data_IF_058785004427
#
_entry.id   IF_058785004427
#
_cell.length_a   1.000
_cell.length_b   1.000
_cell.length_c   1.000
_cell.angle_alpha   90.00
_cell.angle_beta   90.00
_cell.angle_gamma   90.00
#
_symmetry.space_group_name_H-M   'P 1'
#
loop_
_entity.id
_entity.type
_entity.pdbx_description
1 polymer ?
#
# COMPACT_ATOMS: atom_id res chain seq x y z
N UNK A 1 0.26 48.96 14.22
CA UNK A 1 -0.08 46.84 14.41
C UNK A 1 1.23 46.51 13.58
N UNK A 2 1.93 46.35 14.68
CA UNK A 2 2.92 45.21 14.78
C UNK A 2 3.27 43.48 14.14
N UNK A 3 3.27 43.98 12.93
CA UNK A 3 3.50 42.16 12.52
C UNK A 3 4.40 41.63 13.13
N UNK A 4 4.56 40.65 13.88
CA UNK A 4 5.44 39.50 14.54
C UNK A 4 5.41 38.90 13.29
N UNK A 5 6.72 38.81 12.80
CA UNK A 5 6.97 37.65 11.71
C UNK A 5 7.49 36.08 12.64
N UNK A 6 6.55 35.68 12.60
CA UNK A 6 7.32 34.44 12.94
C UNK A 6 8.62 33.53 12.25
N UNK A 7 9.43 34.06 12.73
CA UNK A 7 10.46 33.39 12.27
C UNK A 7 10.93 32.04 12.62
N UNK A 8 10.41 31.11 11.55
CA UNK A 8 11.26 29.39 11.94
C UNK A 8 12.56 29.51 12.15
N UNK A 9 12.70 28.95 13.15
CA UNK A 9 14.24 29.08 13.43
C UNK A 9 14.61 27.33 13.46
N UNK A 10 15.95 26.66 12.69
CA UNK A 10 16.48 25.88 13.08
C UNK A 10 16.57 25.06 14.62
N UNK A 11 16.16 24.00 14.19
CA UNK A 11 16.57 23.53 16.41
C UNK A 11 16.97 21.79 15.86
N UNK A 12 17.74 21.99 16.93
CA UNK A 12 18.61 20.63 17.47
C UNK A 12 16.98 19.51 17.57
N UNK A 13 16.58 17.88 17.38
CA UNK A 13 15.89 17.72 17.90
C UNK A 13 16.54 16.15 17.78
N UNK A 14 16.42 15.58 19.46
CA UNK A 14 16.57 14.15 19.55
C UNK A 14 15.70 13.16 19.23
N UNK A 15 15.35 12.34 18.72
CA UNK A 15 14.04 11.40 19.09
C UNK A 15 14.80 10.22 19.90
N UNK A 16 13.93 9.22 20.12
CA UNK A 16 13.48 7.79 20.71
C UNK A 16 14.23 6.92 19.72
N UNK A 17 13.41 6.86 18.82
CA UNK A 17 13.58 5.43 17.84
C UNK A 17 11.95 5.53 17.54
N UNK A 18 11.55 4.97 16.44
CA UNK A 18 9.74 4.44 16.23
C UNK A 18 10.59 2.49 15.96
N UNK A 19 9.85 2.53 17.27
CA UNK A 19 10.03 0.27 17.18
C UNK A 19 9.53 -0.40 16.12
N UNK A 20 7.92 0.70 16.08
CA UNK A 20 6.89 0.25 14.39
C UNK A 20 7.48 -0.05 13.04
N UNK A 21 8.34 -0.60 13.15
CA UNK A 21 8.99 -0.78 11.55
C UNK A 21 8.35 -1.70 10.80
N UNK A 22 8.16 -1.75 9.41
CA UNK A 22 8.14 -2.57 8.71
C UNK A 22 8.57 -1.94 7.63
N UNK A 23 8.34 -3.09 6.09
CA UNK A 23 9.03 -2.75 4.78
C UNK A 23 7.57 -2.93 3.83
N UNK A 24 7.52 -2.42 2.99
CA UNK A 24 6.45 -2.30 1.94
C UNK A 24 7.52 -2.88 0.48
N UNK A 25 7.00 -4.09 0.20
CA UNK A 25 6.90 -4.88 -1.43
C UNK A 25 6.34 -4.14 -2.12
N UNK A 26 6.70 -3.03 -3.00
CA UNK A 26 6.17 -2.35 -3.77
C UNK A 26 6.27 -2.63 -5.36
N UNK A 27 7.01 -3.55 -5.87
CA UNK A 27 7.57 -3.93 -6.91
C UNK A 27 8.98 -2.86 -7.32
N UNK A 28 9.95 -2.97 -8.05
CA UNK A 28 10.99 -2.45 -8.54
C UNK A 28 11.49 -2.46 -9.70
N UNK A 29 11.94 -1.64 -10.70
CA UNK A 29 12.73 -1.84 -11.84
C UNK A 29 11.79 -2.04 -12.64
N UNK A 30 9.98 -2.05 -12.90
CA UNK A 30 8.74 -2.59 -13.48
C UNK A 30 8.68 -4.21 -13.38
N UNK A 31 9.30 -4.54 -12.27
CA UNK A 31 9.14 -6.04 -11.58
C UNK A 31 8.47 -5.73 -10.20
N UNK A 32 7.77 -7.13 -10.15
CA UNK A 32 6.48 -7.42 -9.75
C UNK A 32 7.61 -7.92 -8.39
N UNK A 33 7.12 -7.74 -6.78
CA UNK A 33 7.74 -8.45 -5.93
C UNK A 33 7.05 -8.80 -4.76
N UNK A 34 5.43 -9.20 -5.03
CA UNK A 34 4.88 -9.66 -4.36
C UNK A 34 4.51 -11.30 -3.93
N UNK A 35 5.55 -12.05 -4.75
CA UNK A 35 5.51 -13.37 -5.19
C UNK A 35 6.10 -14.08 -4.32
N UNK A 36 5.90 -14.98 -3.90
CA UNK A 36 5.95 -15.80 -2.51
C UNK A 36 7.46 -16.06 -2.58
N UNK A 37 8.35 -16.38 -3.47
CA UNK A 37 10.19 -16.04 -3.82
C UNK A 37 10.28 -15.24 -3.28
N UNK A 38 9.64 -13.64 -3.71
CA UNK A 38 10.05 -12.17 -2.99
C UNK A 38 9.81 -12.21 -1.80
N UNK A 39 8.53 -12.54 -1.41
CA UNK A 39 8.27 -12.59 0.35
C UNK A 39 9.45 -13.11 0.84
N UNK A 40 9.39 -14.78 0.85
CA UNK A 40 10.91 -15.49 1.54
C UNK A 40 11.86 -14.50 1.98
N UNK A 41 12.44 -13.99 0.25
CA UNK A 41 13.70 -13.41 0.76
C UNK A 41 13.71 -12.00 1.12
N UNK A 42 12.24 -11.40 1.30
CA UNK A 42 12.35 -10.15 2.29
C UNK A 42 12.22 -10.16 3.88
N UNK A 43 11.34 -11.99 4.20
CA UNK A 43 11.31 -12.84 5.62
C UNK A 43 13.00 -12.70 5.91
N UNK A 44 13.63 -13.63 5.24
CA UNK A 44 15.48 -13.58 5.69
C UNK A 44 15.99 -12.44 5.96
N UNK A 45 15.89 -11.15 4.91
CA UNK A 45 16.44 -9.89 5.46
C UNK A 45 15.95 -9.20 6.70
N UNK A 46 14.89 -9.35 6.97
CA UNK A 46 13.69 -8.66 7.77
C UNK A 46 14.20 -9.41 9.04
N UNK A 47 14.17 -11.15 9.03
CA UNK A 47 14.59 -11.91 10.57
C UNK A 47 15.78 -11.30 11.44
N UNK A 48 16.90 -10.51 11.03
CA UNK A 48 17.53 -9.93 11.65
C UNK A 48 17.47 -8.82 12.34
N UNK A 49 16.33 -7.90 12.55
CA UNK A 49 15.42 -6.92 12.48
C UNK A 49 14.64 -6.70 13.99
N UNK A 50 14.57 -8.14 14.34
CA UNK A 50 13.41 -8.51 15.59
C UNK A 50 12.28 -8.07 15.60
N UNK A 51 11.72 -7.55 13.77
CA UNK A 51 10.10 -7.38 14.16
C UNK A 51 9.19 -8.32 13.20
N UNK A 52 8.10 -8.85 14.31
CA UNK A 52 7.46 -9.64 14.59
C UNK A 52 5.94 -9.83 13.06
N UNK A 53 5.71 -8.86 12.65
CA UNK A 53 5.05 -8.83 11.34
C UNK A 53 5.45 -7.73 10.61
N UNK A 54 6.78 -8.07 9.78
CA UNK A 54 7.16 -6.87 9.17
C UNK A 54 6.73 -6.24 7.72
N UNK A 55 6.10 -7.50 7.07
CA UNK A 55 6.30 -7.07 5.62
C UNK A 55 4.35 -6.70 5.15
N UNK A 56 4.79 -5.54 4.49
CA UNK A 56 3.12 -5.20 4.03
C UNK A 56 3.36 -5.04 2.43
N UNK A 57 2.18 -5.57 1.72
CA UNK A 57 2.38 -5.73 0.22
C UNK A 57 1.41 -4.57 -0.57
N UNK A 58 2.26 -3.80 -0.78
CA UNK A 58 1.49 -2.52 -1.95
C UNK A 58 1.34 -3.79 -3.13
N UNK A 59 -0.04 -3.64 -3.55
CA UNK A 59 -1.07 -3.99 -4.29
C UNK A 59 -0.73 -3.32 -5.94
N UNK A 60 -0.59 -1.87 -5.83
CA UNK A 60 -0.25 -0.98 -6.89
C UNK A 60 1.21 -0.70 -7.42
N UNK A 61 1.36 0.06 -8.19
CA UNK A 61 2.50 0.02 -8.61
C UNK A 61 3.60 -0.72 -9.69
N UNK A 62 4.68 -0.78 -9.37
CA UNK A 62 5.27 -1.91 -10.30
C UNK A 62 4.82 -3.46 -9.76
N UNK A 63 4.25 -3.56 -8.33
CA UNK A 63 3.39 -4.78 -8.18
C UNK A 63 2.20 -5.19 -9.17
N UNK A 64 1.13 -3.80 -9.29
CA UNK A 64 0.55 -3.98 -10.30
C UNK A 64 1.12 -3.60 -11.88
N UNK A 65 2.23 -3.64 -12.38
CA UNK A 65 2.53 -2.87 -13.38
C UNK A 65 2.29 -1.92 -14.39
N UNK A 66 1.36 -0.96 -13.11
CA UNK A 66 0.96 0.00 -13.28
C UNK A 66 -0.48 0.08 -14.17
N UNK A 67 -0.50 -1.10 -13.72
CA UNK A 67 -2.31 -1.27 -14.62
C UNK A 67 -2.88 -1.22 -13.24
N UNK A 68 -4.04 -0.39 -13.02
CA UNK A 68 -4.66 -0.47 -11.27
C UNK A 68 -5.85 -1.73 -11.42
N UNK A 69 -6.27 -2.26 -12.76
CA UNK A 69 -7.03 -3.57 -12.67
C UNK A 69 -6.68 -4.89 -12.13
N UNK A 70 -4.76 -4.57 -12.00
CA UNK A 70 -3.95 -5.59 -11.20
C UNK A 70 -4.24 -6.10 -10.11
N UNK A 71 -4.20 -4.96 -9.21
CA UNK A 71 -4.48 -4.51 -7.74
C UNK A 71 -5.23 -5.80 -7.04
N UNK A 72 -6.30 -6.30 -7.43
CA UNK A 72 -7.34 -7.48 -7.15
C UNK A 72 -6.62 -8.46 -7.54
N UNK A 73 -5.66 -8.64 -8.54
CA UNK A 73 -5.05 -10.14 -8.69
C UNK A 73 -3.75 -10.65 -7.56
N UNK A 74 -2.92 -9.12 -7.27
CA UNK A 74 -2.52 -8.73 -6.66
C UNK A 74 -2.68 -9.77 -5.17
N UNK A 75 -3.69 -8.87 -4.46
CA UNK A 75 -3.98 -8.87 -3.26
C UNK A 75 -4.58 -10.39 -2.87
N UNK A 76 -5.17 -11.51 -4.17
CA UNK A 76 -5.69 -12.00 -3.54
C UNK A 76 -4.55 -13.67 -3.66
N UNK A 77 -3.66 -13.08 -5.09
CA UNK A 77 -2.43 -13.74 -4.41
C UNK A 77 -1.52 -14.00 -3.29
N UNK A 78 -1.28 -12.60 -2.57
CA UNK A 78 -1.46 -12.42 -1.30
C UNK A 78 -2.28 -12.76 -0.15
N UNK A 79 -3.44 -13.04 -0.16
CA UNK A 79 -4.65 -13.76 0.34
C UNK A 79 -4.19 -15.17 0.46
N UNK A 80 -4.10 -15.71 -0.90
CA UNK A 80 -3.76 -17.41 -0.45
C UNK A 80 -2.17 -17.38 -0.01
N UNK A 81 -1.27 -17.21 -0.16
CA UNK A 81 -0.18 -16.64 0.79
C UNK A 81 -0.18 -16.81 2.28
N UNK A 82 -0.65 -15.73 2.71
CA UNK A 82 -1.36 -15.59 3.92
C UNK A 82 -1.97 -17.17 4.59
N UNK A 83 -2.97 -17.44 3.63
CA UNK A 83 -3.46 -18.80 4.00
C UNK A 83 -2.67 -20.06 4.21
N UNK A 84 -1.69 -20.10 3.18
CA UNK A 84 -1.22 -21.60 3.33
C UNK A 84 0.36 -20.69 4.37
N UNK A 85 0.05 -19.65 5.50
CA UNK A 85 1.03 -19.72 6.63
C UNK A 85 2.15 -18.62 6.56
N UNK A 86 1.75 -17.68 5.72
CA UNK A 86 2.75 -16.83 5.50
C UNK A 86 2.78 -15.65 6.44
N UNK A 87 2.86 -15.60 7.83
CA UNK A 87 2.00 -14.83 8.88
C UNK A 87 3.72 -13.59 8.74
N UNK A 88 4.28 -13.54 8.16
CA UNK A 88 4.93 -12.39 8.22
C UNK A 88 4.12 -10.96 7.82
N UNK A 89 3.14 -11.73 6.39
CA UNK A 89 2.57 -10.60 5.88
C UNK A 89 1.57 -9.91 7.36
N UNK A 90 1.65 -8.68 6.90
CA UNK A 90 1.07 -7.86 8.31
C UNK A 90 -0.36 -7.42 7.42
N UNK A 91 -0.01 -6.74 6.08
CA UNK A 91 -1.34 -6.27 5.41
C UNK A 91 -1.02 -5.79 3.87
N UNK A 92 -2.10 -5.71 3.32
CA UNK A 92 -2.46 -4.57 1.84
C UNK A 92 -2.20 -3.40 1.58
N UNK A 93 -1.64 -2.85 0.71
CA UNK A 93 -2.22 -1.26 0.47
C UNK A 93 -2.86 -1.56 -0.95
N UNK A 94 -3.65 -0.87 -0.94
CA UNK A 94 -4.37 -0.61 -2.25
C UNK A 94 -5.08 1.10 -2.79
N UNK A 95 -4.65 1.11 -3.84
CA UNK A 95 -4.96 2.40 -4.33
C UNK A 95 -6.46 2.77 -5.23
N UNK A 96 -7.28 3.35 -3.86
CA UNK A 96 -8.55 3.27 -4.81
C UNK A 96 -9.48 4.86 -4.37
N UNK A 97 -10.56 4.81 -5.10
CA UNK A 97 -11.30 6.13 -5.13
C UNK A 97 -12.93 6.31 -5.91
N UNK A 98 -13.34 6.83 -5.98
CA UNK A 98 -14.96 6.56 -5.65
C UNK A 98 -14.96 6.23 -7.28
N UNK A 99 -14.27 6.63 -8.16
CA UNK A 99 -14.66 6.46 -9.50
C UNK A 99 -12.61 6.04 -10.16
N UNK A 100 -12.84 5.31 -10.70
CA UNK A 100 -12.05 4.02 -11.40
C UNK A 100 -10.66 5.10 -11.98
N UNK A 101 -9.55 4.50 -12.37
CA UNK A 101 -8.59 5.17 -13.38
C UNK A 101 -7.97 6.10 -12.88
N UNK A 102 -7.78 7.18 -13.77
CA UNK A 102 -7.08 8.79 -13.28
C UNK A 102 -7.39 9.79 -14.75
N UNK A 103 -6.90 10.78 -14.20
CA UNK A 103 -7.23 12.22 -15.12
C UNK A 103 -5.84 12.82 -15.15
N UNK A 104 -5.74 13.38 -16.06
CA UNK A 104 -4.55 14.64 -16.16
C UNK A 104 -5.17 15.84 -15.65
N UNK A 105 -4.54 16.93 -13.99
CA UNK A 105 -4.74 18.33 -14.05
C UNK A 105 -4.39 19.16 -15.11
N UNK A 106 -5.09 19.61 -15.50
CA UNK A 106 -4.63 20.86 -16.34
C UNK A 106 -5.32 22.14 -16.02
N UNK A 107 -4.55 23.35 -15.87
CA UNK A 107 -5.40 24.68 -15.51
C UNK A 107 -6.87 25.17 -16.20
N UNK A 108 -7.41 25.31 -15.46
CA UNK A 108 -8.57 25.75 -16.16
C UNK A 108 -9.93 24.89 -16.44
N UNK A 109 -9.63 23.74 -16.75
CA UNK A 109 -10.26 22.78 -16.49
C UNK A 109 -11.02 21.56 -15.51
N UNK A 110 -12.47 21.70 -15.79
CA UNK A 110 -12.63 20.97 -14.43
C UNK A 110 -12.36 19.56 -14.45
N UNK A 111 -12.28 18.82 -13.70
CA UNK A 111 -12.23 17.83 -12.79
C UNK A 111 -12.98 16.67 -12.85
N UNK A 112 -13.32 15.49 -13.42
CA UNK A 112 -14.17 14.16 -13.00
C UNK A 112 -14.31 14.29 -11.61
N UNK A 113 -15.27 14.22 -10.53
CA UNK A 113 -15.51 14.23 -9.48
C UNK A 113 -15.02 12.83 -9.34
N UNK A 114 -14.07 12.50 -8.15
CA UNK A 114 -13.86 11.26 -7.86
C UNK A 114 -12.80 10.19 -8.43
N UNK A 115 -12.31 10.99 -9.49
CA UNK A 115 -11.13 10.39 -10.58
C UNK A 115 -9.68 10.76 -9.99
N UNK A 116 -9.04 10.06 -9.76
CA UNK A 116 -7.34 10.59 -8.97
C UNK A 116 -6.53 11.48 -10.18
N UNK A 117 -6.41 12.56 -9.45
CA UNK A 117 -5.00 13.09 -10.76
C UNK A 117 -3.21 12.88 -10.93
N UNK A 118 -3.39 11.57 -10.39
CA UNK A 118 -1.79 10.98 -9.83
C UNK A 118 -2.06 9.93 -10.78
N UNK A 119 -1.55 8.40 -9.94
CA UNK A 119 -1.81 6.98 -10.07
C UNK A 119 -3.33 6.55 -10.33
N UNK A 120 -3.58 5.44 -11.18
CA UNK A 120 -5.06 5.33 -11.55
C UNK A 120 -5.71 4.33 -10.50
N UNK A 121 -6.04 4.79 -10.12
CA UNK A 121 -7.14 3.63 -8.72
C UNK A 121 -8.43 2.93 -9.41
N UNK A 122 -8.52 2.00 -8.12
CA UNK A 122 -9.65 0.91 -7.85
C UNK A 122 -10.89 2.17 -7.79
N UNK A 123 -11.96 1.57 -8.58
CA UNK A 123 -13.38 2.52 -8.32
C UNK A 123 -14.10 1.57 -6.93
N UNK A 124 -14.83 2.52 -6.89
CA UNK A 124 -15.53 1.72 -5.17
C UNK A 124 -16.11 0.31 -5.11
N UNK A 125 -16.81 0.21 -6.65
CA UNK A 125 -17.42 -0.95 -6.49
C UNK A 125 -16.69 -2.23 -6.41
N UNK A 126 -15.29 -2.18 -7.00
CA UNK A 126 -14.12 -2.98 -6.66
C UNK A 126 -13.54 -2.85 -5.64
N UNK A 127 -13.66 -2.03 -5.28
CA UNK A 127 -12.75 -1.78 -4.01
C UNK A 127 -13.71 -2.55 -2.75
N UNK A 128 -15.56 -2.48 -2.77
CA UNK A 128 -16.27 -2.98 -2.02
C UNK A 128 -16.08 -4.43 -1.79
N UNK A 129 -15.95 -4.96 -3.16
CA UNK A 129 -16.14 -5.99 -3.44
C UNK A 129 -14.68 -7.53 -2.93
N UNK A 130 -13.66 -6.44 -3.27
CA UNK A 130 -12.59 -6.95 -2.82
C UNK A 130 -12.23 -6.60 -1.42
N UNK A 131 -12.69 -6.03 -0.52
CA UNK A 131 -12.34 -5.67 1.22
C UNK A 131 -13.09 -6.91 1.36
N UNK A 132 -14.40 -7.30 0.88
CA UNK A 132 -15.70 -8.17 0.90
C UNK A 132 -14.93 -9.88 1.54
N UNK A 133 -14.56 -9.83 0.08
CA UNK A 133 -13.52 -11.26 -0.45
C UNK A 133 -12.68 -11.36 0.60
N UNK A 134 -11.76 -10.64 1.32
CA UNK A 134 -10.72 -10.44 1.85
C UNK A 134 -11.09 -10.64 3.32
N UNK A 135 -11.93 -10.22 3.87
CA UNK A 135 -12.08 -10.20 4.88
C UNK A 135 -13.12 -11.42 5.26
N UNK A 136 -14.67 -11.76 4.58
CA UNK A 136 -14.95 -13.12 4.73
C UNK A 136 -13.74 -14.70 4.45
N UNK A 137 -12.57 -14.30 3.56
CA UNK A 137 -11.68 -15.13 3.69
C UNK A 137 -10.97 -14.97 4.90
N UNK A 138 -10.64 -14.24 5.47
CA UNK A 138 -10.01 -13.97 7.13
C UNK A 138 -10.88 -14.33 8.23
N UNK A 139 -12.53 -13.82 7.97
CA UNK A 139 -13.13 -14.44 9.30
C UNK A 139 -12.92 -15.44 10.30
N UNK A 140 -12.88 -16.72 9.51
CA UNK A 140 -11.83 -18.25 10.65
C UNK A 140 -11.35 -18.11 11.28
N UNK A 141 -10.50 -17.04 11.00
CA UNK A 141 -9.41 -16.48 11.71
C UNK A 141 -9.38 -15.50 12.89
N UNK A 142 -9.89 -14.25 12.73
CA UNK A 142 -10.35 -13.13 13.17
C UNK A 142 -11.65 -13.73 14.31
N UNK A 143 -12.31 -14.66 14.18
CA UNK A 143 -13.41 -15.01 15.34
C UNK A 143 -12.93 -15.78 16.36
#
# INVERSE_FOLDING_TARGET
>A
MSKRSVISSSLIIKTTGNPDRHIVLRGGGGKTNYETEHVARAEAIVASEGILRPIMIDCSHDNSSKDHRRQGTVARDVLRQFRDGRHSIMGLMLESNLNPGKQTWQLGKTLAHGVSITDACLGWGETETLLTELAEALTPRLA
#
